data_IF_679172952740
#
_entry.id   IF_679172952740
#
_cell.length_a   1.000
_cell.length_b   1.000
_cell.length_c   1.000
_cell.angle_alpha   90.00
_cell.angle_beta   90.00
_cell.angle_gamma   90.00
#
_symmetry.space_group_name_H-M   'P 1'
#
loop_
_entity.id
_entity.type
_entity.pdbx_description
1 polymer ?
#
# COMPACT_ATOMS: atom_id res chain seq x y z
N UNK A 1 -5.74 15.03 -18.44
CA UNK A 1 -6.14 14.47 -17.06
C UNK A 1 -6.38 14.55 -16.26
N UNK A 2 -7.67 14.46 -15.31
CA UNK A 2 -7.53 15.30 -14.29
C UNK A 2 -6.92 15.14 -13.11
N UNK A 3 -6.04 16.10 -12.41
CA UNK A 3 -5.13 15.77 -11.18
C UNK A 3 -5.84 14.53 -10.12
N UNK A 4 -7.19 14.56 -9.83
CA UNK A 4 -7.61 13.70 -8.84
C UNK A 4 -7.62 12.24 -9.54
N UNK A 5 -8.11 12.06 -11.07
CA UNK A 5 -7.92 10.97 -11.57
C UNK A 5 -6.31 10.19 -11.98
N UNK A 6 -5.39 10.93 -11.78
CA UNK A 6 -4.41 10.23 -11.66
C UNK A 6 -3.96 10.23 -10.19
N UNK A 7 -4.38 10.63 -9.26
CA UNK A 7 -4.45 10.04 -7.82
C UNK A 7 -4.90 8.93 -7.65
N UNK A 8 -5.68 9.01 -8.21
CA UNK A 8 -7.09 7.93 -7.71
C UNK A 8 -6.68 6.56 -8.62
N UNK A 9 -6.64 6.76 -10.29
CA UNK A 9 -5.72 5.83 -11.05
C UNK A 9 -5.66 4.56 -10.46
N UNK A 10 -6.29 3.48 -11.11
CA UNK A 10 -5.82 1.82 -10.60
C UNK A 10 -4.59 1.80 -10.62
N UNK A 11 -3.89 1.10 -9.40
CA UNK A 11 -2.21 0.54 -8.92
C UNK A 11 -1.62 -0.29 -10.58
N UNK A 12 -0.52 -0.19 -10.61
CA UNK A 12 -0.43 -0.85 -11.25
C UNK A 12 0.86 -2.20 -10.41
N UNK A 13 1.30 -3.35 -11.52
CA UNK A 13 2.10 -4.28 -10.69
C UNK A 13 3.23 -3.27 -10.17
N UNK A 14 3.96 -2.52 -10.87
CA UNK A 14 5.33 -1.75 -10.26
C UNK A 14 5.06 -1.01 -9.27
N UNK A 15 3.73 -0.50 -8.82
CA UNK A 15 3.35 0.46 -7.76
C UNK A 15 3.19 -0.17 -6.50
N UNK A 16 3.29 -1.45 -6.85
CA UNK A 16 2.26 -2.35 -5.58
C UNK A 16 3.21 -3.32 -5.21
N UNK A 17 3.44 -2.94 -3.61
CA UNK A 17 4.56 -4.14 -3.24
C UNK A 17 4.19 -5.32 -2.28
N UNK A 18 4.26 -6.45 -2.03
CA UNK A 18 4.08 -7.24 -1.15
C UNK A 18 5.01 -7.57 0.15
N UNK A 19 4.34 -7.65 1.09
CA UNK A 19 5.18 -8.02 2.64
C UNK A 19 4.35 -9.14 3.68
N UNK A 20 5.03 -10.40 3.93
CA UNK A 20 4.69 -10.91 4.76
C UNK A 20 4.06 -10.21 5.94
N UNK A 21 2.64 -10.13 6.75
CA UNK A 21 2.32 -9.70 8.01
C UNK A 21 2.05 -10.43 8.89
N UNK A 22 2.04 -12.13 8.56
CA UNK A 22 2.09 -12.95 9.68
C UNK A 22 2.82 -14.35 9.19
N UNK A 23 3.42 -15.30 9.97
CA UNK A 23 3.98 -16.23 9.67
C UNK A 23 3.89 -17.41 10.85
N UNK A 24 2.53 -18.32 10.68
CA UNK A 24 2.61 -18.64 11.28
C UNK A 24 1.44 -20.07 11.42
N UNK A 25 1.34 -21.09 12.23
CA UNK A 25 0.33 -22.49 12.10
C UNK A 25 0.37 -22.82 10.64
N UNK A 26 1.96 -23.03 10.14
CA UNK A 26 1.86 -23.42 8.41
C UNK A 26 1.56 -22.41 7.46
N UNK A 27 1.69 -21.30 7.83
CA UNK A 27 1.02 -20.70 6.88
C UNK A 27 1.80 -19.33 6.79
N UNK A 28 1.81 -18.57 5.81
CA UNK A 28 2.25 -17.14 5.52
C UNK A 28 1.12 -16.10 5.20
N UNK A 29 0.52 -15.21 5.62
CA UNK A 29 -0.34 -14.09 5.06
C UNK A 29 0.55 -13.05 4.84
N UNK A 30 -0.12 -12.23 3.33
CA UNK A 30 0.79 -11.57 2.37
C UNK A 30 -0.14 -10.38 2.40
N UNK A 31 0.28 -9.24 2.58
CA UNK A 31 -0.80 -7.83 2.08
C UNK A 31 0.04 -7.13 1.19
N UNK A 32 -0.78 -6.29 0.15
CA UNK A 32 -0.08 -5.39 -0.52
C UNK A 32 0.01 -3.85 0.05
N UNK A 33 1.19 -3.36 -0.43
CA UNK A 33 1.00 -1.75 -0.04
C UNK A 33 1.73 -1.27 -1.49
N UNK A 34 1.38 -0.26 -1.09
CA UNK A 34 1.73 0.66 -2.74
C UNK A 34 3.33 1.34 -1.79
N UNK A 35 3.73 1.36 -3.26
CA UNK A 35 5.56 1.81 -2.71
C UNK A 35 5.46 3.46 -3.00
N UNK A 36 6.72 3.93 -1.93
CA UNK A 36 6.58 5.22 -1.12
C UNK A 36 6.74 6.35 -2.49
N UNK A 37 7.83 5.76 -3.57
CA UNK A 37 7.92 6.65 -4.66
C UNK A 37 6.86 6.33 -6.08
N UNK A 38 5.68 5.30 -5.82
CA UNK A 38 4.80 5.70 -6.63
C UNK A 38 3.71 6.77 -5.99
N UNK A 39 3.39 6.76 -4.70
CA UNK A 39 3.21 7.63 -4.42
C UNK A 39 3.85 9.54 -4.70
N UNK A 40 5.08 9.71 -4.29
CA UNK A 40 5.57 10.94 -4.67
C UNK A 40 5.31 10.67 -6.48
N UNK A 41 5.37 9.81 -7.40
CA UNK A 41 5.49 10.30 -8.32
C UNK A 41 3.95 10.30 -9.30
N UNK A 42 2.92 10.06 -8.00
CA UNK A 42 1.71 10.43 -8.59
C UNK A 42 1.26 11.80 -8.43
N UNK A 43 1.88 12.49 -7.07
CA UNK A 43 1.81 13.68 -6.72
C UNK A 43 2.43 14.71 -7.33
N UNK A 44 3.57 14.26 -7.84
CA UNK A 44 4.80 14.62 -9.28
C UNK A 44 3.82 15.28 -10.39
N UNK A 45 2.82 14.18 -11.25
CA UNK A 45 2.46 13.96 -12.34
C UNK A 45 1.32 14.88 -11.75
N UNK A 46 0.43 14.71 -10.88
CA UNK A 46 -1.21 15.46 -10.63
C UNK A 46 -0.66 16.84 -10.70
N UNK A 47 0.33 17.53 -9.80
CA UNK A 47 0.73 18.95 -9.29
C UNK A 47 2.01 19.36 -9.36
N UNK A 48 3.48 18.23 -10.11
CA UNK A 48 4.32 19.31 -10.53
C UNK A 48 4.86 19.17 -8.85
N UNK A 49 6.51 19.40 -8.99
CA UNK A 49 6.86 19.46 -8.10
C UNK A 49 6.99 20.15 -6.83
N UNK A 50 6.19 21.66 -6.97
CA UNK A 50 5.91 22.46 -6.49
C UNK A 50 4.10 22.86 -6.17
N UNK A 51 3.18 21.97 -6.50
CA UNK A 51 2.17 21.66 -6.54
C UNK A 51 1.99 20.89 -5.25
N UNK A 52 2.85 20.33 -4.18
CA UNK A 52 2.54 19.43 -3.46
C UNK A 52 3.93 19.87 -1.98
N UNK A 53 3.51 19.24 -1.18
CA UNK A 53 4.40 19.35 0.31
C UNK A 53 4.06 18.06 0.88
N UNK A 54 5.29 18.09 1.55
CA UNK A 54 4.91 16.25 2.96
C UNK A 54 5.79 17.11 4.00
N UNK A 55 5.32 17.39 5.21
CA UNK A 55 5.86 17.49 6.28
C UNK A 55 5.61 16.14 7.22
N UNK A 56 6.78 15.94 8.05
CA UNK A 56 6.76 14.82 9.27
C UNK A 56 7.18 15.25 10.31
N UNK A 57 6.38 14.52 11.24
CA UNK A 57 6.10 15.17 13.00
C UNK A 57 6.46 13.97 13.82
N UNK A 58 7.25 13.74 14.70
CA UNK A 58 7.40 12.94 15.66
C UNK A 58 5.83 12.62 16.53
N UNK A 59 5.25 11.61 16.62
CA UNK A 59 4.06 11.16 17.28
C UNK A 59 4.39 10.64 18.63
N UNK A 60 3.53 10.62 19.48
CA UNK A 60 3.16 9.98 20.90
C UNK A 60 2.22 9.71 21.30
N UNK A 61 1.64 8.36 20.73
CA UNK A 61 -0.14 8.43 21.20
C UNK A 61 0.15 7.10 22.53
N UNK A 62 0.12 7.60 23.78
CA UNK A 62 0.26 6.35 25.20
C UNK A 62 1.79 5.96 24.72
N UNK A 63 1.97 5.15 25.11
CA UNK A 63 3.22 4.10 24.82
C UNK A 63 3.45 3.80 23.75
N UNK A 64 2.94 5.00 22.74
CA UNK A 64 3.03 4.04 21.64
C UNK A 64 4.10 5.44 20.26
N UNK A 65 4.96 4.86 19.99
CA UNK A 65 5.82 6.02 19.34
C UNK A 65 5.70 5.68 17.70
N UNK A 66 5.76 6.84 16.80
CA UNK A 66 5.71 7.50 15.67
C UNK A 66 6.08 8.26 15.08
N UNK A 67 5.62 8.33 13.57
CA UNK A 67 5.92 9.60 12.67
C UNK A 67 4.21 10.06 12.15
N UNK A 68 3.78 11.11 12.34
CA UNK A 68 2.68 11.42 11.19
C UNK A 68 3.39 11.93 10.08
N UNK A 69 3.09 12.00 8.79
CA UNK A 69 3.29 12.91 7.70
C UNK A 69 1.81 13.45 7.48
N UNK A 70 2.17 14.94 7.17
CA UNK A 70 0.89 15.92 6.27
C UNK A 70 1.60 16.13 4.82
N UNK A 71 0.47 15.36 4.08
CA UNK A 71 0.54 16.09 3.05
C UNK A 71 -0.24 17.08 2.42
N UNK A 72 -0.05 17.93 2.05
CA UNK A 72 -0.64 19.48 1.32
C UNK A 72 -0.39 19.50 0.01
N UNK A 73 -1.45 19.77 -0.46
CA UNK A 73 -1.71 19.96 -1.74
C UNK A 73 -2.44 21.54 -2.53
N UNK A 74 -1.91 22.29 -3.01
CA UNK A 74 -2.28 23.03 -3.50
C UNK A 74 -3.42 23.18 -4.98
N UNK A 75 -4.23 23.77 -4.57
CA UNK A 75 -5.51 23.62 -4.98
C UNK A 75 -5.44 24.46 -6.20
N UNK A 76 -5.26 24.04 -7.30
CA UNK A 76 -4.88 24.62 -8.67
C UNK A 76 -5.87 25.54 -9.38
N UNK A 77 -7.24 25.21 -8.71
CA UNK A 77 -8.33 26.48 -8.70
C UNK A 77 -8.28 27.67 -7.78
N UNK A 78 -8.40 27.66 -7.26
CA UNK A 78 -8.55 28.16 -5.71
C UNK A 78 -7.02 29.01 -5.34
N UNK A 79 -5.98 28.22 -5.70
CA UNK A 79 -4.38 29.03 -4.89
C UNK A 79 -4.24 28.40 -3.62
N UNK A 80 -5.26 27.87 -3.24
CA UNK A 80 -4.95 27.15 -1.52
C UNK A 80 -4.41 26.05 -1.19
N UNK A 81 -3.72 25.98 -0.09
CA UNK A 81 -2.77 24.67 0.38
C UNK A 81 -3.75 23.91 1.23
N UNK A 82 -4.42 23.06 0.60
CA UNK A 82 -5.30 22.02 1.62
C UNK A 82 -4.07 20.56 2.21
N UNK A 83 -4.60 20.39 3.07
CA UNK A 83 -3.74 19.31 4.11
C UNK A 83 -4.22 18.19 4.51
N UNK A 84 -3.84 17.33 4.41
CA UNK A 84 -4.25 15.81 5.29
C UNK A 84 -3.02 15.30 5.84
N UNK A 85 -3.16 14.39 6.72
CA UNK A 85 -2.18 13.93 7.65
C UNK A 85 -3.02 12.61 8.81
N UNK A 86 -2.15 11.51 8.48
CA UNK A 86 -2.16 10.28 9.20
C UNK A 86 -0.63 9.91 9.66
N UNK A 87 -0.59 8.70 10.40
CA UNK A 87 0.11 8.51 11.51
C UNK A 87 1.20 7.21 11.11
N UNK A 88 1.77 6.41 11.21
CA UNK A 88 2.32 5.01 11.23
C UNK A 88 3.06 5.18 12.27
N UNK A 89 3.23 3.72 13.12
CA UNK A 89 4.15 3.61 13.94
C UNK A 89 5.67 3.13 13.55
N UNK A 90 6.34 3.07 14.32
CA UNK A 90 7.92 2.31 14.36
C UNK A 90 7.67 0.71 13.49
N UNK A 91 8.51 0.74 12.75
CA UNK A 91 8.72 -0.89 12.08
C UNK A 91 9.77 -1.69 12.77
N UNK A 92 9.33 -2.56 13.01
CA UNK A 92 10.40 -3.56 13.63
C UNK A 92 11.78 -4.00 13.10
N UNK A 93 12.04 -3.62 11.71
CA UNK A 93 13.69 -3.66 10.71
C UNK A 93 13.82 -2.66 10.82
N UNK A 94 13.66 -1.65 10.25
CA UNK A 94 14.34 0.38 10.51
C UNK A 94 13.17 1.29 11.04
N UNK A 95 12.80 1.22 12.25
CA UNK A 95 11.89 1.58 12.84
C UNK A 95 11.70 3.00 11.95
N UNK A 96 12.66 3.96 11.82
CA UNK A 96 12.59 5.25 11.57
C UNK A 96 12.16 5.40 10.41
N UNK A 97 13.17 4.89 9.51
CA UNK A 97 12.66 5.31 7.87
C UNK A 97 11.22 3.93 7.17
N UNK A 98 10.76 3.03 8.16
CA UNK A 98 9.61 1.87 8.00
C UNK A 98 8.77 3.36 8.58
N UNK A 99 8.37 4.01 9.99
CA UNK A 99 7.56 5.16 10.17
C UNK A 99 7.06 6.28 9.50
N UNK A 100 8.52 6.53 8.20
CA UNK A 100 8.05 7.86 7.75
C UNK A 100 7.44 7.21 6.31
N UNK A 101 7.98 6.34 5.68
CA UNK A 101 7.22 5.51 4.85
C UNK A 101 6.03 5.63 4.81
N UNK A 102 5.57 4.98 6.05
CA UNK A 102 4.51 3.96 6.46
C UNK A 102 3.37 5.32 6.27
N UNK A 103 4.06 6.16 7.34
CA UNK A 103 2.88 7.65 7.36
C UNK A 103 2.68 8.14 6.43
N UNK A 104 3.66 8.56 4.77
CA UNK A 104 3.34 9.24 3.65
C UNK A 104 2.36 8.38 3.03
N UNK A 105 2.46 6.86 3.34
CA UNK A 105 1.23 5.78 2.14
C UNK A 105 0.18 6.08 3.04
N UNK A 106 0.08 6.31 4.19
CA UNK A 106 -1.18 6.36 4.94
C UNK A 106 -1.66 7.88 4.82
N UNK A 107 -1.00 8.88 5.00
CA UNK A 107 -1.74 10.19 4.50
C UNK A 107 -2.12 10.39 3.06
N UNK A 108 -1.33 9.59 2.59
CA UNK A 108 -1.70 9.58 0.78
C UNK A 108 -2.69 9.19 0.76
N UNK A 109 -3.49 8.13 1.56
CA UNK A 109 -4.81 7.26 1.51
C UNK A 109 -6.22 8.54 1.66
N UNK A 110 -5.91 9.39 2.48
CA UNK A 110 -6.80 10.85 2.36
C UNK A 110 -6.96 11.27 1.20
N UNK A 111 -6.12 11.49 0.44
CA UNK A 111 -6.34 11.70 -1.25
C UNK A 111 -6.80 11.39 -1.85
N UNK A 112 -7.19 9.76 -2.23
CA UNK A 112 -7.67 8.93 -2.73
C UNK A 112 -6.09 8.01 -3.48
N UNK A 113 -5.21 8.14 -2.98
CA UNK A 113 -4.12 7.20 -3.42
C UNK A 113 -4.24 5.96 -2.78
N UNK A 114 -4.42 4.61 -3.83
CA UNK A 114 -3.79 3.56 -2.64
C UNK A 114 -4.73 2.78 -2.33
N UNK A 115 -6.67 3.23 -2.03
CA UNK A 115 -7.41 3.38 -1.38
C UNK A 115 -7.83 1.75 -2.04
N UNK A 116 -7.64 1.41 -2.96
CA UNK A 116 -8.44 0.23 -3.92
C UNK A 116 -7.39 -0.84 -2.76
N UNK A 117 -6.02 -0.53 -2.68
CA UNK A 117 -5.27 -1.92 -1.56
C UNK A 117 -5.78 -2.48 -0.55
N UNK A 118 -6.67 -1.90 0.43
CA UNK A 118 -8.04 -1.93 1.15
C UNK A 118 -9.24 -3.18 0.25
N UNK A 119 -9.50 -3.23 -0.87
CA UNK A 119 -10.38 -4.38 -1.26
C UNK A 119 -9.41 -5.78 -1.97
N UNK A 120 -8.55 -5.57 -1.89
CA UNK A 120 -7.61 -6.36 -2.41
C UNK A 120 -7.64 -8.22 -1.63
N UNK A 121 -7.96 -8.93 -2.33
CA UNK A 121 -8.21 -10.30 -1.35
C UNK A 121 -6.50 -10.70 -0.43
N UNK A 122 -6.68 -11.01 0.85
CA UNK A 122 -6.12 -11.66 1.65
C UNK A 122 -5.34 -12.44 0.90
N UNK A 123 -3.87 -12.79 0.69
CA UNK A 123 -2.95 -13.68 0.36
C UNK A 123 -2.77 -14.51 1.59
N UNK A 124 -2.98 -16.16 1.43
CA UNK A 124 -2.13 -16.83 2.22
C UNK A 124 -1.68 -17.73 1.64
N UNK A 125 -0.45 -18.16 2.06
CA UNK A 125 0.50 -19.14 1.22
C UNK A 125 1.10 -20.43 2.36
N UNK A 126 0.96 -21.55 1.52
CA UNK A 126 0.97 -22.54 2.33
C UNK A 126 2.70 -22.76 2.81
N UNK A 127 2.83 -22.97 4.02
CA UNK A 127 4.29 -23.38 4.67
C UNK A 127 4.64 -21.72 5.73
N UNK A 128 5.52 -21.73 5.83
CA UNK A 128 6.10 -20.82 7.63
C UNK A 128 7.05 -20.00 6.26
N UNK A 129 6.87 -18.71 5.73
CA UNK A 129 8.34 -17.85 4.89
C UNK A 129 8.37 -17.16 5.69
N UNK A 130 9.88 -16.83 5.86
CA UNK A 130 9.89 -15.82 5.83
C UNK A 130 10.31 -14.75 4.73
N UNK A 131 10.59 -14.91 3.96
CA UNK A 131 10.41 -14.05 2.45
C UNK A 131 9.43 -14.72 2.00
N UNK A 132 8.79 -13.98 0.68
CA UNK A 132 7.74 -14.33 -0.17
C UNK A 132 8.18 -15.39 -1.10
N UNK A 133 7.92 -16.31 -1.52
CA UNK A 133 8.42 -17.01 -2.76
C UNK A 133 8.09 -16.39 -4.24
N UNK A 134 9.18 -16.22 -4.85
CA UNK A 134 9.13 -15.58 -6.01
C UNK A 134 8.28 -15.96 -6.83
N UNK A 135 7.44 -17.44 -7.35
CA UNK A 135 6.66 -17.54 -7.48
C UNK A 135 4.90 -17.69 -7.34
N UNK A 136 5.10 -17.18 -6.34
CA UNK A 136 4.09 -16.08 -5.22
C UNK A 136 3.96 -14.92 -5.91
N UNK A 137 4.88 -14.32 -6.14
CA UNK A 137 5.05 -12.50 -6.66
C UNK A 137 4.78 -12.64 -7.49
N UNK A 138 5.52 -13.73 -8.58
CA UNK A 138 5.17 -13.44 -10.47
C UNK A 138 3.45 -13.94 -10.34
N UNK A 139 2.97 -14.88 -9.58
CA UNK A 139 1.64 -14.99 -9.83
C UNK A 139 0.51 -13.86 -8.89
N UNK A 140 0.85 -13.13 -8.19
CA UNK A 140 0.54 -11.56 -8.20
C UNK A 140 0.51 -10.44 -9.15
N UNK A 141 1.27 -10.59 -9.53
CA UNK A 141 1.65 -8.92 -10.43
C UNK A 141 0.06 -8.95 -11.16
N UNK A 142 -0.22 -9.96 -12.15
CA UNK A 142 -1.85 -9.84 -12.48
C UNK A 142 -2.78 -9.36 -11.69
N UNK A 143 -2.67 -9.08 -10.54
CA UNK A 143 -3.75 -8.96 -9.48
C UNK A 143 -4.22 -7.75 -9.94
N UNK A 144 -3.41 -6.68 -9.79
CA UNK A 144 -3.71 -5.35 -10.00
C UNK A 144 -4.61 -4.92 -11.44
N UNK A 145 -4.28 -5.69 -12.25
CA UNK A 145 -5.17 -5.65 -13.98
C UNK A 145 -5.89 -6.06 -13.56
N UNK A 146 -6.68 -7.23 -12.91
CA UNK A 146 -7.85 -7.50 -12.51
C UNK A 146 -8.85 -6.87 -11.74
N UNK A 147 -8.10 -5.99 -10.36
CA UNK A 147 -8.68 -5.01 -9.72
C UNK A 147 -9.56 -4.29 -10.61
N UNK A 148 -7.88 -3.21 -11.37
CA UNK A 148 -8.38 -2.08 -12.46
C UNK A 148 -9.53 -3.00 -13.80
N UNK A 149 -9.62 -3.85 -14.10
CA UNK A 149 -10.85 -4.63 -14.85
C UNK A 149 -12.04 -4.76 -14.10
N UNK A 150 -12.16 -4.30 -12.83
CA UNK A 150 -13.69 -4.93 -12.34
C UNK A 150 -13.97 -6.36 -12.10
N UNK A 151 -12.95 -7.42 -12.07
CA UNK A 151 -13.36 -8.77 -11.83
C UNK A 151 -14.00 -8.74 -10.62
N UNK A 152 -14.61 -9.49 -10.14
CA UNK A 152 -15.07 -10.33 -8.96
C UNK A 152 -13.73 -10.87 -8.80
N UNK A 153 -13.18 -10.49 -7.39
CA UNK A 153 -11.77 -11.45 -6.59
C UNK A 153 -12.23 -12.32 -5.47
N UNK A 154 -12.03 -13.32 -5.47
CA UNK A 154 -12.56 -13.80 -3.85
C UNK A 154 -12.02 -13.00 -2.40
N UNK A 155 -12.41 -13.17 -1.67
CA UNK A 155 -12.15 -12.90 -0.18
C UNK A 155 -10.45 -12.92 -0.26
N UNK A 156 -10.22 -14.05 -0.17
CA UNK A 156 -8.86 -14.86 0.47
C UNK A 156 -8.24 -15.73 -1.24
N UNK A 157 -7.31 -15.25 -1.54
CA UNK A 157 -6.46 -15.87 -2.33
C UNK A 157 -5.79 -17.08 -1.60
N UNK A 158 -5.66 -18.30 -2.01
CA UNK A 158 -4.58 -19.34 -1.17
C UNK A 158 -3.80 -20.01 -1.94
N UNK A 159 -2.58 -20.34 -2.07
CA UNK A 159 -1.49 -20.51 -2.70
C UNK A 159 -0.27 -21.76 -2.54
N UNK A 160 0.03 -22.50 -2.75
CA UNK A 160 1.15 -23.38 -2.72
C UNK A 160 2.54 -22.30 -3.21
N UNK A 161 3.81 -22.76 -2.02
CA UNK A 161 4.80 -21.79 -2.54
C UNK A 161 5.23 -22.03 -4.34
N UNK A 162 5.00 -22.20 -5.21
CA UNK A 162 5.26 -22.54 -6.16
C UNK A 162 3.96 -21.48 -6.93
N UNK A 163 3.05 -20.68 -5.98
CA UNK A 163 1.94 -19.91 -6.34
C UNK A 163 1.25 -20.57 -7.28
N UNK A 164 0.69 -21.75 -7.15
CA UNK A 164 -0.70 -22.15 -8.06
C UNK A 164 -1.90 -22.41 -6.49
N UNK A 165 -2.77 -22.29 -7.56
CA UNK A 165 -4.15 -22.12 -6.58
C UNK A 165 -4.26 -23.26 -5.28
N UNK A 166 -4.69 -23.03 -4.05
CA UNK A 166 -4.87 -24.68 -3.78
C UNK A 166 -6.09 -24.47 -3.22
N UNK A 167 -6.86 -25.77 -3.37
CA UNK A 167 -8.69 -25.48 -3.16
C UNK A 167 -8.58 -25.57 -1.35
N UNK A 168 -9.40 -25.02 -0.48
CA UNK A 168 -9.70 -24.87 0.89
C UNK A 168 -9.85 -26.74 0.63
N UNK A 169 -9.25 -27.50 1.82
CA UNK A 169 -9.34 -28.68 2.02
C UNK A 169 -10.73 -28.67 2.96
N UNK A 170 -11.47 -29.59 2.17
CA UNK A 170 -12.64 -30.12 3.15
C UNK A 170 -12.39 -30.68 4.58
N UNK A 171 -12.46 -29.93 5.51
CA UNK A 171 -12.66 -30.60 6.96
C UNK A 171 -14.08 -30.62 7.20
#
# INVERSE_FOLDING_TARGET
MNPLEILTAPLTSDEIEWKVIASKNGQTTLAPYIDARAVMTRLDRAFGAFGWSVRYTPAQVGSEHGVIASIAIRNPETGEWVEKQDGSGASDMEPFKGGISGALKRAATAWGIGRELYTYPRVIVEGEHRFIPFKVLDRLKGLPRAVAEGKPLPEVIRLNAEGESVRKGGG
#
